data_IF_712323686504
#
_entry.id   IF_712323686504
#
_cell.length_a   1.000
_cell.length_b   1.000
_cell.length_c   1.000
_cell.angle_alpha   90.00
_cell.angle_beta   90.00
_cell.angle_gamma   90.00
#
_symmetry.space_group_name_H-M   'P 1'
#
loop_
_entity.id
_entity.type
_entity.pdbx_description
1 polymer ?
#
# COMPACT_ATOMS: atom_id res chain seq x y z
N UNK A 1 17.42 4.14 -5.12
CA UNK A 1 18.48 3.64 -4.09
C UNK A 1 19.79 3.29 -4.93
N UNK A 2 21.07 3.59 -4.78
CA UNK A 2 22.21 3.18 -5.19
C UNK A 2 22.52 1.92 -4.63
N UNK A 3 23.54 0.60 -5.48
CA UNK A 3 23.63 -0.65 -5.01
C UNK A 3 24.21 -0.75 -3.82
N UNK A 4 25.17 0.30 -3.37
CA UNK A 4 25.99 0.47 -2.11
C UNK A 4 25.33 0.96 -0.82
N UNK A 5 24.18 1.70 -1.12
CA UNK A 5 22.92 2.18 -0.02
C UNK A 5 22.36 0.65 0.19
N UNK A 6 21.79 0.22 -0.77
CA UNK A 6 21.44 -1.37 -0.62
C UNK A 6 21.81 -2.09 -0.09
N UNK A 7 23.16 -2.66 0.11
CA UNK A 7 23.72 -3.43 0.90
C UNK A 7 24.03 -2.90 2.10
N UNK A 8 24.20 -1.78 2.33
CA UNK A 8 24.77 -1.32 3.84
C UNK A 8 23.47 -1.51 4.56
N UNK A 9 22.27 -1.12 4.25
CA UNK A 9 20.70 -1.45 4.61
C UNK A 9 20.38 -2.89 4.84
N UNK A 10 21.00 -3.92 3.95
CA UNK A 10 20.34 -4.94 3.97
C UNK A 10 21.59 -5.83 5.32
N UNK A 11 22.76 -5.49 5.35
CA UNK A 11 23.81 -5.44 5.95
C UNK A 11 23.16 -5.50 7.72
N UNK A 12 22.94 -4.14 7.78
CA UNK A 12 22.75 -3.43 8.77
C UNK A 12 21.54 -4.67 9.39
N UNK A 13 20.54 -4.88 8.56
CA UNK A 13 19.24 -5.73 8.41
C UNK A 13 19.57 -7.12 9.21
N UNK A 14 20.61 -7.67 8.30
CA UNK A 14 21.19 -9.08 8.68
C UNK A 14 21.56 -8.74 10.27
N UNK A 15 22.89 -7.57 10.62
CA UNK A 15 23.26 -8.09 12.10
C UNK A 15 21.83 -8.02 12.89
N UNK A 16 20.81 -6.84 12.56
CA UNK A 16 19.89 -7.14 13.76
C UNK A 16 19.03 -7.74 14.08
N UNK A 17 18.58 -9.03 12.79
CA UNK A 17 18.15 -9.92 12.58
C UNK A 17 19.07 -11.08 13.50
N UNK A 18 19.84 -10.79 13.57
CA UNK A 18 21.12 -11.65 14.42
C UNK A 18 21.30 -11.34 16.00
N UNK A 19 21.60 -10.25 16.06
CA UNK A 19 21.21 -9.89 17.60
C UNK A 19 19.34 -9.95 17.98
N UNK A 20 18.40 -10.28 17.27
CA UNK A 20 17.27 -10.54 18.06
C UNK A 20 16.75 -12.00 17.99
N UNK A 21 18.36 -12.78 17.01
CA UNK A 21 17.65 -14.35 17.25
C UNK A 21 16.60 -14.59 16.17
N UNK A 22 16.22 -13.84 15.58
CA UNK A 22 15.57 -14.47 14.12
C UNK A 22 16.23 -14.57 12.76
N UNK A 23 16.77 -15.95 13.27
CA UNK A 23 17.34 -16.50 11.68
C UNK A 23 16.60 -16.88 10.94
N UNK A 24 15.06 -16.86 10.23
CA UNK A 24 14.59 -16.60 9.20
C UNK A 24 14.83 -15.56 8.26
N UNK A 25 14.50 -14.83 8.72
CA UNK A 25 14.66 -12.96 8.29
C UNK A 25 16.12 -12.79 7.79
N UNK A 26 17.19 -13.00 8.78
CA UNK A 26 18.92 -13.11 8.89
C UNK A 26 18.89 -13.46 7.63
N UNK A 27 18.66 -14.88 7.15
CA UNK A 27 19.04 -15.23 6.02
C UNK A 27 18.46 -15.34 4.66
N UNK A 28 17.35 -14.74 4.82
CA UNK A 28 16.49 -13.62 3.87
C UNK A 28 17.33 -12.45 3.12
N UNK A 29 18.08 -11.94 4.19
CA UNK A 29 18.32 -10.74 4.00
C UNK A 29 20.09 -11.16 3.20
N UNK A 30 20.59 -11.82 3.93
CA UNK A 30 21.77 -12.56 3.55
C UNK A 30 21.49 -12.89 2.29
N UNK A 31 20.67 -13.60 1.89
CA UNK A 31 20.89 -14.14 0.72
C UNK A 31 20.48 -13.00 -0.77
N UNK A 32 19.63 -12.29 -0.18
CA UNK A 32 18.88 -10.78 -1.19
C UNK A 32 20.18 -10.17 -0.96
N UNK A 33 21.24 -9.70 -0.39
CA UNK A 33 22.45 -8.91 0.13
C UNK A 33 23.96 -9.52 -1.38
N UNK A 34 23.66 -11.18 -1.13
CA UNK A 34 24.69 -11.75 -1.88
C UNK A 34 24.59 -11.95 -3.54
N UNK A 35 23.49 -11.62 -3.62
CA UNK A 35 22.27 -11.62 -5.12
C UNK A 35 23.00 -10.40 -5.58
N UNK A 36 22.96 -9.33 -4.28
CA UNK A 36 23.02 -7.78 -5.37
C UNK A 36 24.60 -7.81 -5.82
N UNK A 37 25.58 -8.22 -4.48
CA UNK A 37 27.16 -8.27 -4.93
C UNK A 37 27.38 -8.81 -6.14
N UNK A 38 26.75 -10.21 -6.30
CA UNK A 38 26.40 -11.04 -7.85
C UNK A 38 26.38 -10.04 -9.03
N UNK A 39 25.08 -9.64 -8.71
CA UNK A 39 24.43 -8.41 -9.78
C UNK A 39 25.84 -7.28 -10.01
N UNK A 40 26.25 -6.54 -9.09
CA UNK A 40 27.24 -5.46 -9.39
C UNK A 40 28.68 -6.44 -9.85
N UNK A 41 28.70 -7.68 -9.58
CA UNK A 41 30.76 -8.22 -10.37
C UNK A 41 30.19 -8.36 -11.63
N UNK A 42 28.86 -8.66 -12.36
CA UNK A 42 28.61 -9.22 -13.24
C UNK A 42 28.23 -7.97 -14.53
N UNK A 43 27.24 -7.00 -13.70
CA UNK A 43 27.17 -5.94 -14.67
C UNK A 43 28.80 -4.55 -14.62
N UNK A 44 29.28 -5.21 -13.86
CA UNK A 44 30.79 -3.90 -13.72
C UNK A 44 31.64 -3.46 -14.58
N UNK A 45 30.95 -3.59 -15.88
CA UNK A 45 31.48 -3.11 -17.37
C UNK A 45 30.36 -1.91 -17.67
N UNK A 46 29.09 -2.29 -17.06
CA UNK A 46 28.31 -1.11 -17.54
C UNK A 46 27.74 0.21 -16.95
N UNK A 47 28.67 -0.11 -15.43
CA UNK A 47 28.43 1.26 -14.44
C UNK A 47 29.48 2.14 -14.71
N UNK A 48 30.17 2.11 -15.71
CA UNK A 48 31.08 3.15 -16.19
C UNK A 48 30.03 4.59 -16.68
N UNK A 49 29.50 3.79 -17.85
CA UNK A 49 28.31 4.90 -18.60
C UNK A 49 27.28 5.22 -17.37
N UNK A 50 26.79 4.46 -16.52
CA UNK A 50 26.00 4.80 -15.33
C UNK A 50 25.98 6.05 -14.72
N UNK A 51 27.86 5.75 -14.41
CA UNK A 51 28.08 6.75 -13.61
C UNK A 51 28.43 8.55 -14.45
N UNK A 52 29.01 8.36 -15.36
CA UNK A 52 28.74 9.74 -16.49
C UNK A 52 27.43 10.03 -16.49
N UNK A 53 26.71 9.16 -16.72
CA UNK A 53 24.93 9.86 -16.75
C UNK A 53 24.68 10.60 -15.82
N UNK A 54 25.32 9.62 -14.59
CA UNK A 54 24.55 10.27 -13.18
C UNK A 54 25.02 11.55 -13.03
N UNK A 55 26.83 11.95 -13.15
CA UNK A 55 27.42 12.80 -13.05
C UNK A 55 26.32 13.97 -13.76
N UNK A 56 26.01 13.48 -14.77
CA UNK A 56 25.52 14.94 -15.62
C UNK A 56 23.84 14.93 -15.38
N UNK A 57 23.33 14.10 -14.63
CA UNK A 57 22.40 14.11 -14.47
C UNK A 57 22.20 14.96 -12.96
N UNK A 58 23.25 14.80 -12.56
CA UNK A 58 23.57 15.23 -10.75
C UNK A 58 23.78 17.09 -10.80
N UNK A 59 24.62 17.41 -12.09
CA UNK A 59 24.64 18.62 -13.24
C UNK A 59 23.92 19.44 -13.24
N UNK A 60 22.85 18.43 -13.60
CA UNK A 60 21.69 18.79 -14.49
C UNK A 60 20.52 19.19 -12.86
N UNK A 61 20.70 18.12 -12.01
CA UNK A 61 19.65 18.84 -10.46
C UNK A 61 20.45 20.36 -9.93
N UNK A 62 21.24 20.28 -10.00
CA UNK A 62 22.17 21.24 -9.43
C UNK A 62 21.62 22.56 -9.90
N UNK A 63 21.23 23.00 -11.19
CA UNK A 63 20.88 24.01 -11.87
C UNK A 63 19.55 24.50 -11.30
N UNK A 64 18.94 23.35 -10.78
CA UNK A 64 17.29 23.27 -10.48
C UNK A 64 17.30 23.16 -8.85
N UNK A 65 17.10 23.63 -7.81
CA UNK A 65 17.32 23.85 -6.38
C UNK A 65 15.94 23.36 -6.17
N UNK A 66 14.58 23.46 -7.55
CA UNK A 66 13.27 22.80 -6.95
C UNK A 66 13.37 21.01 -7.14
N UNK A 67 14.04 20.49 -7.35
CA UNK A 67 14.44 18.72 -7.61
C UNK A 67 15.36 18.17 -5.96
N UNK A 68 15.50 19.10 -5.47
CA UNK A 68 15.96 18.75 -4.07
C UNK A 68 14.75 18.60 -2.69
N UNK A 69 14.05 19.81 -3.38
CA UNK A 69 12.86 19.98 -2.33
C UNK A 69 11.76 19.06 -2.85
N UNK A 70 11.66 18.83 -3.93
CA UNK A 70 10.12 18.01 -4.33
C UNK A 70 10.98 16.39 -3.59
N UNK A 71 11.93 15.91 -3.84
CA UNK A 71 13.08 14.64 -3.34
C UNK A 71 12.16 14.61 -2.12
N UNK A 72 13.18 15.46 -0.95
CA UNK A 72 12.89 15.60 0.16
C UNK A 72 11.49 15.78 0.76
N UNK A 73 10.52 16.30 0.09
CA UNK A 73 9.18 16.10 0.47
C UNK A 73 8.62 14.85 0.11
N UNK A 74 8.90 14.69 -0.85
CA UNK A 74 8.40 12.82 -1.45
C UNK A 74 8.71 11.86 -0.33
N UNK A 75 10.23 12.62 0.05
CA UNK A 75 10.42 11.31 0.91
C UNK A 75 10.22 11.01 2.48
N UNK A 76 10.18 12.69 2.72
CA UNK A 76 9.21 13.00 4.40
C UNK A 76 7.78 12.27 4.06
N UNK A 77 7.20 12.22 3.13
CA UNK A 77 5.26 11.82 3.02
C UNK A 77 5.54 10.37 2.80
N UNK A 78 6.50 9.46 2.55
CA UNK A 78 6.69 8.46 2.11
C UNK A 78 6.94 7.72 3.87
N UNK A 79 7.94 8.45 4.25
CA UNK A 79 8.48 7.90 5.77
C UNK A 79 6.94 8.59 6.46
N UNK A 80 6.43 9.29 6.46
CA UNK A 80 5.28 9.58 7.41
C UNK A 80 4.60 8.89 7.32
N UNK A 81 4.19 8.42 5.89
CA UNK A 81 2.87 7.16 5.60
C UNK A 81 3.74 5.65 6.08
N UNK A 82 4.97 5.57 6.11
CA UNK A 82 5.34 4.04 6.75
C UNK A 82 4.87 4.24 8.21
N UNK A 83 5.25 5.14 8.65
CA UNK A 83 5.20 5.76 10.77
C UNK A 83 3.07 5.18 10.87
N UNK A 84 2.83 6.05 9.95
CA UNK A 84 0.88 5.75 10.07
C UNK A 84 0.77 4.10 9.93
N UNK A 85 1.69 3.36 8.96
CA UNK A 85 0.86 2.33 8.13
C UNK A 85 1.42 1.34 9.35
N UNK A 86 2.51 1.50 10.34
CA UNK A 86 3.03 0.73 11.44
C UNK A 86 1.92 1.21 12.68
N UNK A 87 1.73 2.52 12.44
CA UNK A 87 0.88 2.33 14.21
C UNK A 87 -1.22 1.59 13.87
N UNK A 88 -0.78 1.63 12.17
CA UNK A 88 -2.37 0.63 11.82
C UNK A 88 -2.08 -0.31 12.13
N UNK A 89 -1.23 -1.29 11.43
CA UNK A 89 -0.79 -1.95 12.10
C UNK A 89 -1.06 -2.91 13.55
N UNK A 90 -0.33 -2.19 14.35
CA UNK A 90 -0.12 -2.50 15.50
C UNK A 90 -1.54 -2.43 16.28
N UNK A 91 -2.28 -1.34 15.52
CA UNK A 91 -3.48 -0.89 16.18
C UNK A 91 -4.32 -2.21 15.75
N UNK A 92 -4.55 -2.55 14.82
CA UNK A 92 -5.29 -3.67 14.31
C UNK A 92 -4.87 -4.87 15.29
N UNK A 93 -3.56 -5.20 15.45
CA UNK A 93 -3.08 -6.48 15.89
C UNK A 93 -3.49 -6.23 17.13
N UNK A 94 -3.41 -5.28 18.08
CA UNK A 94 -3.81 -5.16 19.69
C UNK A 94 -5.50 -5.47 19.87
N UNK A 95 -6.26 -4.83 18.69
CA UNK A 95 -7.69 -4.55 19.21
C UNK A 95 -8.42 -6.18 18.52
N UNK A 96 -8.15 -6.68 17.67
CA UNK A 96 -8.41 -7.83 17.09
C UNK A 96 -7.82 -8.87 17.62
N UNK A 97 -7.15 -9.03 18.36
CA UNK A 97 -6.54 -10.36 18.61
C UNK A 97 -7.18 -10.73 19.77
N UNK A 98 -7.19 -12.34 19.72
CA UNK A 98 -8.28 -12.92 20.70
C UNK A 98 -7.98 -13.31 22.14
N UNK A 99 -6.97 -12.92 22.28
CA UNK A 99 -6.24 -13.13 23.77
C UNK A 99 -6.43 -11.54 24.27
N UNK A 100 -7.21 -10.60 23.80
CA UNK A 100 -7.40 -8.85 24.40
C UNK A 100 -8.36 -9.07 25.72
N UNK A 101 -8.24 -8.31 26.43
CA UNK A 101 -9.29 -8.08 27.66
C UNK A 101 -10.30 -7.28 26.79
N UNK A 102 -10.34 -6.89 25.98
CA UNK A 102 -11.39 -6.18 25.22
C UNK A 102 -12.26 -7.46 24.39
N UNK A 103 -11.96 -8.28 24.12
CA UNK A 103 -12.74 -8.93 23.82
C UNK A 103 -13.70 -10.17 24.49
N UNK A 104 -13.89 -10.01 25.68
CA UNK A 104 -14.66 -11.12 26.27
C UNK A 104 -16.12 -10.61 25.93
N UNK A 105 -16.62 -9.07 25.87
CA UNK A 105 -17.85 -9.08 25.57
C UNK A 105 -18.42 -8.87 24.10
N UNK A 106 -17.30 -9.15 23.01
CA UNK A 106 -17.42 -8.53 21.62
C UNK A 106 -17.36 -9.45 20.51
N UNK A 107 -18.15 -10.44 20.04
CA UNK A 107 -18.32 -11.51 18.53
C UNK A 107 -16.97 -11.19 17.78
N UNK A 108 -16.15 -10.27 17.71
CA UNK A 108 -15.60 -9.37 16.41
C UNK A 108 -13.80 -9.65 16.39
N UNK A 109 -13.48 -10.60 17.78
CA UNK A 109 -12.01 -10.90 17.74
C UNK A 109 -11.77 -12.54 17.05
N UNK A 110 -11.62 -12.57 15.82
CA UNK A 110 -11.41 -13.52 15.30
C UNK A 110 -10.03 -13.89 14.89
N UNK A 111 -9.22 -14.53 15.10
CA UNK A 111 -8.02 -15.25 14.37
C UNK A 111 -8.05 -14.64 12.59
N UNK A 112 -9.38 -15.09 11.90
CA UNK A 112 -9.51 -14.80 10.73
C UNK A 112 -9.64 -13.76 10.21
N UNK A 113 -10.09 -12.62 11.15
CA UNK A 113 -10.34 -11.40 10.85
C UNK A 113 -8.99 -10.71 11.01
N UNK A 114 -8.20 -10.90 12.16
CA UNK A 114 -6.80 -10.40 12.32
C UNK A 114 -6.00 -10.60 10.92
N UNK A 115 -5.57 -11.34 10.69
CA UNK A 115 -5.02 -12.05 9.86
C UNK A 115 -5.69 -11.46 8.38
N UNK A 116 -6.96 -11.43 7.96
CA UNK A 116 -7.16 -10.27 6.90
C UNK A 116 -7.23 -8.99 7.11
N UNK A 117 -7.40 -8.05 7.87
CA UNK A 117 -7.13 -6.96 8.50
C UNK A 117 -5.37 -6.22 8.06
N UNK A 118 -4.84 -7.74 8.85
CA UNK A 118 -2.91 -7.10 8.44
C UNK A 118 -2.64 -7.73 7.27
N UNK A 119 -3.52 -8.09 6.80
CA UNK A 119 -2.95 -8.74 5.21
C UNK A 119 -3.21 -6.97 4.36
N UNK A 120 -4.64 -6.83 4.47
CA UNK A 120 -5.31 -5.57 4.17
C UNK A 120 -4.58 -4.33 3.72
N UNK A 121 -3.87 -4.15 4.96
CA UNK A 121 -3.09 -3.10 6.01
C UNK A 121 -1.77 -3.06 5.19
N UNK A 122 -1.23 -4.16 4.75
CA UNK A 122 -0.14 -4.28 4.03
C UNK A 122 -0.43 -3.74 2.43
N UNK A 123 -1.16 -4.55 2.01
CA UNK A 123 -1.77 -4.57 0.72
C UNK A 123 -2.09 -2.94 -0.01
N UNK A 124 -2.59 -1.93 1.15
CA UNK A 124 -3.05 -0.78 1.20
C UNK A 124 -1.44 0.12 1.36
N UNK A 125 -0.75 -0.03 1.98
CA UNK A 125 0.81 0.40 1.66
C UNK A 125 1.15 0.37 0.53
N UNK A 126 1.58 -1.05 0.09
CA UNK A 126 2.17 -0.98 -0.99
C UNK A 126 1.62 -0.47 -2.59
N UNK A 127 0.63 0.03 -2.25
CA UNK A 127 -0.70 0.82 -2.85
C UNK A 127 -0.47 2.32 -2.62
N UNK A 128 -0.37 2.91 -1.74
CA UNK A 128 0.19 4.42 -1.67
C UNK A 128 1.84 4.55 -1.77
N UNK A 129 2.16 3.82 -0.98
CA UNK A 129 3.69 3.94 -1.98
C UNK A 129 4.01 4.08 -3.03
N UNK A 130 3.59 3.06 -3.82
CA UNK A 130 3.45 2.80 -5.38
C UNK A 130 3.07 4.90 -5.73
N UNK A 131 1.68 5.35 -5.36
CA UNK A 131 1.20 6.34 -5.60
C UNK A 131 2.13 7.37 -5.42
N UNK A 132 2.87 7.66 -4.20
CA UNK A 132 3.63 8.54 -3.51
C UNK A 132 5.01 8.62 -5.01
N UNK A 133 5.47 7.57 -4.83
CA UNK A 133 6.44 7.49 -6.12
C UNK A 133 6.53 8.02 -7.76
N UNK A 134 5.08 7.28 -7.72
CA UNK A 134 4.42 7.99 -9.10
C UNK A 134 4.34 9.82 -9.50
N UNK A 135 3.82 10.09 -8.17
CA UNK A 135 3.72 11.62 -8.15
C UNK A 135 4.63 12.00 -7.87
N UNK A 136 5.64 11.78 -7.39
CA UNK A 136 7.31 12.45 -7.07
C UNK A 136 7.52 12.27 -8.58
N UNK A 137 8.04 10.63 -9.12
CA UNK A 137 8.49 11.26 -10.69
C UNK A 137 8.09 11.76 -11.90
N UNK A 138 6.65 12.37 -11.86
CA UNK A 138 5.89 12.78 -12.12
C UNK A 138 5.65 14.78 -12.35
N UNK A 139 6.13 14.56 -10.69
CA UNK A 139 6.89 16.26 -10.60
C UNK A 139 7.89 16.92 -11.17
N UNK A 140 8.77 15.40 -10.96
CA UNK A 140 10.48 16.05 -11.41
C UNK A 140 10.05 16.31 -13.13
N UNK A 141 9.17 15.01 -13.72
CA UNK A 141 9.30 15.22 -15.21
C UNK A 141 8.81 16.12 -15.83
N UNK A 142 8.03 16.79 -15.35
CA UNK A 142 6.93 17.62 -15.93
C UNK A 142 7.37 19.24 -15.36
N UNK A 143 7.88 19.06 -14.32
CA UNK A 143 8.22 20.95 -13.36
C UNK A 143 9.81 20.72 -13.91
N UNK A 144 10.77 20.20 -12.63
CA UNK A 144 11.90 21.28 -13.17
C UNK A 144 13.00 21.01 -14.67
N UNK A 145 12.66 19.63 -15.11
CA UNK A 145 13.33 19.36 -16.40
C UNK A 145 13.03 19.33 -17.40
N UNK A 146 11.36 20.01 -17.56
CA UNK A 146 10.90 21.01 -18.64
C UNK A 146 10.87 22.07 -18.91
N UNK A 147 11.66 22.68 -18.20
CA UNK A 147 11.98 24.27 -18.31
C UNK A 147 13.39 24.43 -18.73
N UNK A 148 14.02 24.55 -20.20
CA UNK A 148 14.97 25.07 -20.86
C UNK A 148 15.32 26.48 -20.75
N UNK A 149 16.09 27.06 -20.54
CA UNK A 149 16.13 28.54 -20.38
C UNK A 149 15.35 29.49 -19.75
N UNK A 150 14.40 29.02 -18.76
CA UNK A 150 13.55 29.58 -18.23
C UNK A 150 11.81 29.89 -19.46
N UNK A 151 12.11 29.42 -20.32
CA UNK A 151 11.21 29.14 -21.59
C UNK A 151 10.28 27.68 -21.50
N UNK A 152 9.22 27.46 -21.48
CA UNK A 152 8.42 26.63 -21.62
C UNK A 152 8.67 26.26 -23.35
N UNK A 153 9.69 25.45 -23.22
CA UNK A 153 10.05 24.84 -24.49
C UNK A 153 9.26 23.36 -24.99
N UNK A 154 7.43 23.55 -25.40
CA UNK A 154 7.10 22.76 -25.57
C UNK A 154 7.11 22.48 -26.79
N UNK A 155 8.23 22.37 -27.62
CA UNK A 155 7.85 22.59 -28.88
C UNK A 155 7.68 21.02 -29.60
N UNK A 156 7.76 20.27 -29.00
CA UNK A 156 7.79 18.86 -29.22
C UNK A 156 6.55 17.90 -29.02
N UNK A 157 5.50 17.97 -29.78
CA UNK A 157 3.84 17.17 -29.58
C UNK A 157 3.73 15.95 -28.42
N UNK A 158 4.86 15.37 -28.30
CA UNK A 158 5.43 14.28 -27.29
C UNK A 158 5.44 14.49 -25.95
N UNK A 159 5.59 15.44 -25.40
CA UNK A 159 5.63 15.52 -23.76
C UNK A 159 4.83 16.11 -23.24
N UNK A 160 3.67 16.46 -23.74
CA UNK A 160 2.38 16.60 -23.63
C UNK A 160 1.84 15.02 -23.28
N UNK A 161 1.53 14.83 -24.04
CA UNK A 161 1.43 12.89 -24.28
C UNK A 161 1.83 11.95 -22.88
N UNK A 162 3.55 12.36 -22.93
CA UNK A 162 4.34 11.60 -21.59
C UNK A 162 3.47 12.06 -20.29
N UNK A 163 3.29 13.46 -19.88
CA UNK A 163 2.56 13.98 -18.70
C UNK A 163 1.13 13.53 -18.56
N UNK A 164 0.19 13.45 -19.92
CA UNK A 164 -1.43 13.04 -19.66
C UNK A 164 -1.00 11.10 -19.09
N UNK A 165 0.20 10.48 -20.22
CA UNK A 165 0.27 9.11 -19.72
C UNK A 165 0.20 8.62 -18.30
N UNK A 166 1.56 9.45 -17.82
CA UNK A 166 1.45 9.35 -16.19
C UNK A 166 0.69 9.88 -15.64
N UNK A 167 -0.08 10.56 -15.78
CA UNK A 167 -1.31 10.89 -14.75
C UNK A 167 -2.81 10.02 -15.43
N UNK A 168 -2.83 9.27 -16.09
CA UNK A 168 -3.43 8.24 -16.33
C UNK A 168 -3.38 6.82 -15.68
N UNK A 169 -1.74 6.76 -15.73
CA UNK A 169 -1.44 5.63 -15.33
C UNK A 169 -1.69 5.39 -13.70
N UNK A 170 -1.35 6.70 -13.26
CA UNK A 170 -1.46 7.29 -11.41
C UNK A 170 -2.83 6.91 -11.55
N UNK A 171 -3.80 7.26 -12.48
CA UNK A 171 -5.61 7.16 -12.45
C UNK A 171 -6.06 5.54 -12.23
N UNK A 172 -5.60 5.09 -13.54
CA UNK A 172 -5.82 3.64 -13.35
C UNK A 172 -5.16 2.84 -12.21
N UNK A 173 -4.07 2.99 -11.61
CA UNK A 173 -3.79 2.23 -10.07
C UNK A 173 -4.93 2.62 -9.43
N UNK A 174 -5.38 3.97 -9.18
CA UNK A 174 -6.81 4.04 -8.74
C UNK A 174 -8.06 3.44 -8.66
N UNK A 175 -8.65 2.84 -10.15
CA UNK A 175 -9.41 2.65 -10.83
C UNK A 175 -9.13 0.93 -9.72
N UNK A 176 -8.25 0.69 -10.00
CA UNK A 176 -8.22 -0.67 -9.76
C UNK A 176 -8.28 -1.36 -8.36
N UNK A 177 -8.68 -0.08 -7.82
CA UNK A 177 -9.10 -0.25 -6.13
C UNK A 177 -10.16 -0.53 -6.20
N UNK A 178 -11.22 0.60 -6.96
CA UNK A 178 -12.49 0.89 -6.99
C UNK A 178 -13.33 -0.59 -7.18
N UNK A 179 -12.54 -1.14 -8.30
CA UNK A 179 -12.97 -2.30 -9.02
C UNK A 179 -13.24 -3.49 -7.85
N UNK A 180 -11.68 -3.53 -6.49
CA UNK A 180 -11.35 -4.90 -5.75
C UNK A 180 -12.51 -4.46 -4.97
N UNK A 181 -13.14 -3.34 -4.16
CA UNK A 181 -13.88 -3.15 -3.59
C UNK A 181 -15.34 -3.14 -4.46
N UNK A 182 -15.82 -3.03 -5.46
CA UNK A 182 -17.37 -3.50 -6.04
C UNK A 182 -17.33 -4.74 -6.31
N UNK A 183 -16.15 -5.67 -6.66
CA UNK A 183 -16.11 -7.31 -6.35
C UNK A 183 -16.23 -7.66 -5.07
N UNK A 184 -15.93 -7.16 -3.99
CA UNK A 184 -15.87 -7.25 -2.98
C UNK A 184 -17.89 -6.95 -2.12
N UNK A 185 -18.25 -6.38 -2.34
CA UNK A 185 -19.69 -5.44 -2.77
C UNK A 185 -20.54 -6.67 -3.23
N UNK A 186 -20.24 -6.56 -4.12
CA UNK A 186 -21.03 -7.63 -5.51
C UNK A 186 -21.16 -9.02 -4.80
N UNK A 187 -20.20 -10.21 -4.36
CA UNK A 187 -19.82 -11.12 -3.51
C UNK A 187 -20.66 -11.31 -1.99
N UNK A 188 -20.80 -10.20 -1.60
CA UNK A 188 -21.77 -9.93 -0.30
C UNK A 188 -23.20 -10.05 -1.13
N UNK A 189 -23.25 -9.06 -1.88
CA UNK A 189 -24.25 -9.32 -2.41
C UNK A 189 -25.05 -11.14 -2.95
N UNK A 190 -24.17 -11.58 -3.24
CA UNK A 190 -24.36 -13.02 -4.23
C UNK A 190 -24.19 -13.89 -3.33
N UNK A 191 -23.92 -13.78 -2.28
CA UNK A 191 -23.86 -14.57 -1.22
C UNK A 191 -25.66 -14.85 -0.32
N UNK A 192 -25.95 -13.17 -0.27
CA UNK A 192 -27.29 -12.86 0.50
C UNK A 192 -28.33 -13.56 -0.74
N UNK A 193 -27.74 -13.19 -2.01
CA UNK A 193 -29.21 -13.69 -2.97
C UNK A 193 -28.96 -15.39 -2.99
N UNK A 194 -27.89 -16.09 -2.90
CA UNK A 194 -28.55 -17.68 -2.72
C UNK A 194 -29.21 -18.41 -2.04
N UNK A 195 -28.69 -17.95 0.02
CA UNK A 195 -29.10 -18.68 0.99
C UNK A 195 -28.36 -18.16 1.52
N UNK A 196 -29.43 -16.88 2.60
CA UNK A 196 -29.17 -16.32 3.44
C UNK A 196 -28.33 -16.82 4.85
N UNK A 197 -28.87 -18.28 4.88
CA UNK A 197 -27.92 -18.91 6.29
C UNK A 197 -26.78 -18.73 6.36
N UNK A 198 -25.69 -18.94 4.95
CA UNK A 198 -24.64 -19.19 5.13
C UNK A 198 -24.06 -17.77 5.49
N UNK A 199 -24.67 -16.63 5.44
CA UNK A 199 -24.06 -15.55 5.98
C UNK A 199 -24.54 -15.44 7.65
N UNK A 200 -25.72 -15.43 8.25
CA UNK A 200 -25.30 -16.06 9.42
C UNK A 200 -24.58 -17.17 9.91
N UNK A 201 -24.14 -17.89 9.14
CA UNK A 201 -23.43 -19.32 10.05
C UNK A 201 -21.60 -18.25 9.79
N UNK A 202 -21.51 -17.48 9.06
CA UNK A 202 -19.92 -17.05 8.47
C UNK A 202 -19.92 -16.14 9.58
N UNK A 203 -21.08 -14.80 9.53
CA UNK A 203 -21.14 -13.90 10.65
C UNK A 203 -22.47 -13.43 10.62
N UNK A 204 -22.60 -13.98 11.90
CA UNK A 204 -23.79 -13.95 12.67
C UNK A 204 -24.80 -12.73 12.92
N UNK A 205 -23.69 -11.48 13.40
CA UNK A 205 -23.52 -10.26 13.94
C UNK A 205 -23.60 -9.02 12.81
N UNK A 206 -22.82 -9.40 11.62
CA UNK A 206 -23.25 -8.37 10.39
C UNK A 206 -24.89 -9.02 9.89
N UNK A 207 -25.12 -10.24 9.79
CA UNK A 207 -26.53 -10.68 9.19
C UNK A 207 -27.50 -10.26 9.92
N UNK A 208 -27.61 -10.18 11.86
CA UNK A 208 -28.54 -9.72 12.50
C UNK A 208 -28.57 -7.82 11.97
N UNK A 209 -27.56 -7.25 12.26
CA UNK A 209 -27.60 -5.59 11.53
C UNK A 209 -28.40 -5.62 10.14
N UNK A 210 -28.20 -6.15 9.47
CA UNK A 210 -28.54 -6.05 8.13
C UNK A 210 -30.22 -6.68 8.55
N UNK A 211 -30.54 -7.33 9.48
CA UNK A 211 -31.76 -7.74 9.38
C UNK A 211 -32.36 -6.85 10.22
N UNK A 212 -31.60 -5.67 11.34
CA UNK A 212 -32.30 -4.52 11.76
C UNK A 212 -33.00 -3.64 10.66
N UNK A 213 -32.46 -3.36 9.48
CA UNK A 213 -33.11 -2.32 8.44
C UNK A 213 -34.09 -2.90 8.17
N UNK A 214 -35.11 -1.92 8.34
CA UNK A 214 -36.28 -2.18 8.07
C UNK A 214 -36.82 -2.25 6.56
N UNK A 215 -36.31 -2.20 5.69
CA UNK A 215 -35.96 -2.15 3.82
C UNK A 215 -35.86 -4.01 3.86
N UNK A 216 -34.92 -4.64 4.17
CA UNK A 216 -34.09 -5.59 4.72
C UNK A 216 -34.72 -6.87 4.99
N UNK A 217 -35.13 -6.40 6.14
CA UNK A 217 -36.19 -7.77 6.67
C UNK A 217 -38.00 -7.23 6.14
N UNK A 218 -38.26 -6.64 5.01
CA UNK A 218 -39.65 -7.01 4.95
C UNK A 218 -39.42 -7.62 3.44
N UNK A 219 -38.42 -8.14 3.14
CA UNK A 219 -38.40 -8.90 2.03
C UNK A 219 -37.69 -10.56 1.74
N UNK A 220 -36.92 -10.37 3.15
CA UNK A 220 -36.52 -11.85 3.20
C UNK A 220 -36.92 -12.54 4.54
N UNK A 221 -37.59 -11.78 5.12
CA UNK A 221 -38.71 -12.36 6.74
C UNK A 221 -40.36 -11.92 6.33
N UNK A 222 -40.95 -12.53 5.83
CA UNK A 222 -42.38 -12.11 5.71
C UNK A 222 -43.36 -12.48 6.49
N UNK A 223 -42.58 -13.73 7.27
CA UNK A 223 -43.40 -14.46 8.47
C UNK A 223 -43.06 -13.84 9.53
N UNK A 224 -42.28 -13.15 9.62
CA UNK A 224 -41.76 -12.87 11.19
C UNK A 224 -42.36 -11.66 11.55
N UNK A 225 -43.22 -11.10 12.79
CA UNK A 225 -44.01 -9.95 12.73
C UNK A 225 -43.39 -8.42 13.23
N UNK A 226 -42.01 -8.86 13.59
CA UNK A 226 -41.30 -7.67 14.29
C UNK A 226 -39.88 -7.40 13.61
N UNK A 227 -39.13 -6.88 12.90
CA UNK A 227 -37.81 -6.47 12.96
C UNK A 227 -36.35 -6.85 13.82
N UNK A 228 -36.21 -7.62 14.08
CA UNK A 228 -35.18 -7.65 14.89
C UNK A 228 -34.47 -6.84 15.73
N UNK A 229 -34.49 -6.65 16.93
CA UNK A 229 -34.02 -5.08 17.48
C UNK A 229 -32.35 -5.69 17.03
N UNK A 230 -31.64 -4.57 16.61
CA UNK A 230 -30.35 -4.46 17.20
C UNK A 230 -29.38 -4.47 18.12
N UNK A 231 -29.07 -5.34 18.20
CA UNK A 231 -28.34 -5.99 19.54
C UNK A 231 -27.27 -4.95 20.01
N UNK A 232 -27.93 -4.38 21.12
CA UNK A 232 -26.83 -3.05 21.85
C UNK A 232 -26.05 -3.27 21.78
N UNK A 233 -24.78 -2.51 21.23
CA UNK A 233 -23.21 -2.95 21.59
C UNK A 233 -22.61 -2.58 22.63
N UNK A 234 -22.22 -4.13 22.94
CA UNK A 234 -21.27 -4.81 23.67
C UNK A 234 -20.12 -3.86 22.70
#
# INVERSE_FOLDING_TARGET
MGPLISLLYMIGATVGCIYLKIWSEAAICAASAVFIVLCVFIFKSRYRLARDLLDTANQAAQAHWSVFWTVLIGTLVQGLSSLWNIATFISVFLVFEPWHQGCDDGDYCSAGMTWVLLIFVIIEYMWISGVISNVTLTVMAGGPYALVDGSLKVDEWWNWLILLYSFILALNIGLALTSALEAGVTTIFVCLDKDPDYLKQRNPRFYDDLCAHPSYYSIVMPEANQPLQPREKA
#
